data_IF_035291066536
#
_entry.id   IF_035291066536
#
_cell.length_a   1.000
_cell.length_b   1.000
_cell.length_c   1.000
_cell.angle_alpha   90.00
_cell.angle_beta   90.00
_cell.angle_gamma   90.00
#
_symmetry.space_group_name_H-M   'P 1'
#
loop_
_entity.id
_entity.type
_entity.pdbx_description
1 polymer ?
#
# COMPACT_ATOMS: atom_id res chain seq x y z
N UNK A 1 -9.45 22.06 -9.78
CA UNK A 1 -8.20 22.33 -8.77
C UNK A 1 -7.18 22.08 -8.72
N UNK A 2 -7.30 20.61 -8.35
CA UNK A 2 -6.31 19.30 -8.32
C UNK A 2 -5.73 19.32 -9.83
N UNK A 3 -6.14 19.45 -10.68
CA UNK A 3 -5.82 19.67 -12.42
C UNK A 3 -4.75 20.72 -12.77
N UNK A 4 -5.27 21.76 -11.85
CA UNK A 4 -4.30 22.90 -12.27
C UNK A 4 -3.10 22.96 -11.44
N UNK A 5 -2.81 21.88 -10.52
CA UNK A 5 -1.84 21.76 -9.88
C UNK A 5 -1.17 21.10 -10.59
N UNK A 6 -1.48 20.05 -10.56
CA UNK A 6 -1.07 19.18 -11.37
C UNK A 6 -0.30 19.48 -12.42
N UNK A 7 -1.02 20.47 -13.36
CA UNK A 7 -0.06 20.94 -14.56
C UNK A 7 1.11 22.10 -13.82
N UNK A 8 0.64 22.73 -13.08
CA UNK A 8 2.24 23.31 -12.30
C UNK A 8 3.27 22.76 -12.19
N UNK A 9 2.86 21.57 -11.59
CA UNK A 9 4.08 20.58 -11.11
C UNK A 9 4.13 19.49 -12.21
N UNK A 10 4.23 19.78 -13.46
CA UNK A 10 4.58 18.55 -14.36
C UNK A 10 5.63 18.11 -14.01
N UNK A 11 6.38 18.75 -13.98
CA UNK A 11 7.92 17.70 -13.82
C UNK A 11 7.97 16.41 -12.12
N UNK A 12 7.23 17.11 -11.76
CA UNK A 12 6.84 16.37 -10.23
C UNK A 12 6.00 15.46 -10.54
N UNK A 13 4.77 16.10 -11.53
CA UNK A 13 3.83 14.99 -11.10
C UNK A 13 3.45 13.65 -11.58
N UNK A 14 4.76 13.24 -12.40
CA UNK A 14 5.17 11.70 -12.43
C UNK A 14 5.14 10.95 -11.12
N UNK A 15 6.48 11.64 -9.94
CA UNK A 15 6.86 11.34 -9.07
C UNK A 15 5.20 11.09 -7.92
N UNK A 16 4.54 12.32 -8.25
CA UNK A 16 3.22 12.45 -7.24
C UNK A 16 2.00 11.54 -7.83
N UNK A 17 1.82 11.10 -9.02
CA UNK A 17 1.29 10.23 -9.12
C UNK A 17 1.63 8.62 -9.24
N UNK A 18 3.26 8.51 -9.21
CA UNK A 18 3.02 6.88 -8.60
C UNK A 18 2.77 7.14 -7.55
N UNK A 19 2.86 8.05 -6.74
CA UNK A 19 2.94 7.88 -5.03
C UNK A 19 1.32 7.72 -4.51
N UNK A 20 0.86 8.74 -5.70
CA UNK A 20 -0.82 8.36 -5.44
C UNK A 20 -1.01 7.27 -6.02
N UNK A 21 -0.72 6.43 -7.24
CA UNK A 21 -1.51 5.04 -7.46
C UNK A 21 -0.66 4.20 -6.20
N UNK A 22 0.52 4.51 -5.43
CA UNK A 22 1.13 3.56 -4.77
C UNK A 22 0.27 3.18 -3.32
N UNK A 23 0.13 4.70 -2.89
CA UNK A 23 -0.89 4.96 -2.15
C UNK A 23 -2.14 3.94 -1.99
N UNK A 24 -3.25 4.27 -2.99
CA UNK A 24 -4.61 2.92 -3.77
C UNK A 24 -4.04 2.00 -3.15
N UNK A 25 -3.11 1.13 -3.89
CA UNK A 25 -2.47 -0.45 -3.66
C UNK A 25 -2.30 -0.47 -2.30
N UNK A 26 -1.37 0.46 -1.41
CA UNK A 26 -1.34 0.13 -0.31
C UNK A 26 -2.79 -0.36 0.49
N UNK A 27 -3.89 1.09 0.11
CA UNK A 27 -4.83 0.70 1.21
C UNK A 27 -5.66 -0.32 0.81
N UNK A 28 -5.99 -0.37 -0.54
CA UNK A 28 -6.37 -2.15 -1.02
C UNK A 28 -5.94 -3.10 -0.52
N UNK A 29 -4.14 -3.61 -0.39
CA UNK A 29 -3.73 -4.56 0.44
C UNK A 29 -4.13 -4.66 1.55
N UNK A 30 -3.72 -3.35 2.35
CA UNK A 30 -3.80 -3.50 3.41
C UNK A 30 -5.49 -3.89 4.42
N UNK A 31 -6.38 -3.96 2.96
CA UNK A 31 -8.07 -4.22 3.59
C UNK A 31 -8.24 -5.20 3.28
N UNK A 32 -7.45 -5.64 2.55
CA UNK A 32 -7.30 -7.59 1.98
C UNK A 32 -6.99 -8.07 3.15
N UNK A 33 -5.65 -7.47 3.82
CA UNK A 33 -5.42 -8.66 5.01
C UNK A 33 -6.21 -7.94 6.30
N UNK A 34 -6.65 -6.87 6.30
CA UNK A 34 -7.93 -6.81 7.76
C UNK A 34 -8.48 -7.43 7.28
N UNK A 35 -9.44 -8.00 6.13
CA UNK A 35 -10.39 -9.14 6.31
C UNK A 35 -10.07 -10.32 6.70
N UNK A 36 -8.89 -10.70 6.39
CA UNK A 36 -8.21 -12.26 6.58
C UNK A 36 -7.94 -12.04 8.52
N UNK A 37 -7.67 -10.63 8.80
CA UNK A 37 -7.45 -10.63 10.57
C UNK A 37 -9.13 -10.23 11.67
N UNK A 38 -9.83 -10.14 10.74
CA UNK A 38 -10.81 -9.54 11.24
C UNK A 38 -11.19 -10.73 12.27
N UNK A 39 -10.60 -11.98 12.63
CA UNK A 39 -11.01 -12.74 13.45
C UNK A 39 -9.55 -13.40 14.53
N UNK A 40 -9.01 -12.27 14.58
CA UNK A 40 -7.34 -12.29 14.94
C UNK A 40 -7.58 -12.57 16.76
N UNK A 41 -9.13 -11.76 17.18
CA UNK A 41 -9.11 -11.76 18.95
C UNK A 41 -9.58 -13.41 19.09
N UNK A 42 -10.16 -13.88 18.61
CA UNK A 42 -10.40 -15.32 18.59
C UNK A 42 -10.02 -16.64 18.09
N UNK A 43 -9.13 -16.86 16.86
CA UNK A 43 -8.37 -17.75 16.40
C UNK A 43 -6.97 -17.22 16.02
N UNK A 44 -6.00 -17.74 15.68
CA UNK A 44 -4.76 -17.36 15.19
C UNK A 44 -4.85 -17.46 13.55
N UNK A 45 -5.36 -16.27 12.78
CA UNK A 45 -4.90 -16.04 11.33
C UNK A 45 -3.21 -16.42 11.00
N UNK A 46 -2.34 -16.42 11.37
CA UNK A 46 -1.08 -16.54 11.23
C UNK A 46 -0.78 -15.70 10.11
N UNK A 47 -0.11 -16.08 8.78
CA UNK A 47 0.42 -15.70 7.54
C UNK A 47 -1.08 -14.83 6.62
N UNK A 48 -2.28 -15.68 7.13
CA UNK A 48 -3.21 -15.25 5.64
C UNK A 48 -3.57 -13.53 6.02
N UNK A 49 -3.20 -13.12 6.55
CA UNK A 49 -3.55 -11.42 6.49
C UNK A 49 -2.39 -10.72 5.71
N UNK A 50 -0.81 -11.28 5.71
CA UNK A 50 -0.14 -10.40 5.01
C UNK A 50 0.04 -11.56 3.67
N UNK A 51 -0.20 -12.31 3.43
CA UNK A 51 -0.10 -13.34 2.55
C UNK A 51 -1.49 -12.64 1.78
N UNK A 52 -2.74 -12.07 1.80
CA UNK A 52 -3.68 -11.95 1.11
C UNK A 52 -3.20 -10.38 0.76
N UNK A 53 -2.57 -9.62 1.04
CA UNK A 53 -2.38 -8.28 1.25
C UNK A 53 -0.57 -8.07 -0.02
N UNK A 54 -0.15 -9.76 0.23
CA UNK A 54 1.01 -9.53 -0.99
C UNK A 54 -0.19 -9.83 -2.38
N UNK A 55 -0.70 -10.72 -2.74
CA UNK A 55 -1.74 -10.74 -3.45
C UNK A 55 -2.04 -9.59 -4.12
N UNK A 56 -2.98 -9.14 -3.24
CA UNK A 56 -3.15 -7.59 -3.92
C UNK A 56 -1.99 -6.86 -4.58
N UNK A 57 -0.58 -6.81 -3.65
CA UNK A 57 0.43 -6.12 -4.20
C UNK A 57 1.03 -6.54 -5.47
N UNK A 58 0.89 -7.99 -5.45
CA UNK A 58 1.85 -8.81 -6.39
C UNK A 58 0.67 -8.37 -7.62
N UNK A 59 -0.53 -8.52 -8.00
CA UNK A 59 -0.91 -8.08 -8.86
C UNK A 59 -1.42 -6.68 -10.00
N UNK A 60 -0.76 -5.91 -8.47
CA UNK A 60 -0.57 -4.68 -9.01
C UNK A 60 1.16 -4.40 -9.82
N UNK A 61 2.02 -5.62 -9.41
CA UNK A 61 3.18 -5.01 -9.58
C UNK A 61 4.47 -4.82 -8.77
N UNK A 62 3.63 -4.67 -7.46
CA UNK A 62 4.30 -3.48 -6.43
C UNK A 62 4.80 -4.86 -6.03
N UNK A 63 6.31 -3.98 -4.95
CA UNK A 63 6.72 -5.25 -3.62
C UNK A 63 6.28 -5.02 -2.24
N UNK A 64 6.22 -5.58 -1.58
CA UNK A 64 5.44 -5.38 0.06
C UNK A 64 7.01 -5.27 1.06
N UNK A 65 7.20 -4.27 1.55
CA UNK A 65 8.84 -4.05 2.02
C UNK A 65 8.40 -4.67 3.75
N UNK A 66 6.68 -4.54 3.80
CA UNK A 66 6.84 -4.78 5.06
C UNK A 66 5.16 -5.02 4.88
N UNK A 67 4.64 -6.15 6.13
CA UNK A 67 3.60 -6.47 6.31
C UNK A 67 3.67 -6.67 7.99
N UNK A 68 2.63 -6.25 8.92
CA UNK A 68 2.30 -6.69 10.19
C UNK A 68 0.67 -6.29 10.67
N UNK A 69 0.80 -8.12 11.09
CA UNK A 69 -0.78 -8.16 11.50
C UNK A 69 -0.56 -7.69 13.08
N UNK A 70 -1.16 -6.84 13.84
CA UNK A 70 -1.77 -6.15 15.46
C UNK A 70 -3.27 -6.51 15.51
N UNK A 71 -3.42 -8.04 16.29
CA UNK A 71 -4.72 -8.07 16.25
C UNK A 71 -5.98 -7.89 15.10
N UNK A 72 -6.70 -7.50 14.88
CA UNK A 72 -7.47 -6.85 13.26
C UNK A 72 -7.13 -6.29 13.00
N UNK A 73 -5.75 -5.47 13.39
CA UNK A 73 -5.30 -4.75 12.14
C UNK A 73 -4.39 -5.22 10.84
N UNK A 74 -4.00 -4.81 10.30
CA UNK A 74 -3.60 -5.11 9.24
C UNK A 74 -2.66 -3.96 8.52
N UNK A 75 -0.88 -4.07 8.98
CA UNK A 75 -0.52 -2.75 8.40
C UNK A 75 0.71 -3.31 7.37
N UNK A 76 0.56 -2.39 6.16
CA UNK A 76 1.36 -2.79 5.25
C UNK A 76 2.47 -1.72 4.65
N UNK A 77 3.58 -1.75 4.10
CA UNK A 77 4.30 -0.63 3.56
C UNK A 77 4.67 -1.53 2.69
N UNK A 78 4.10 -0.66 1.27
CA UNK A 78 4.87 -0.94 -0.12
C UNK A 78 5.87 0.22 -0.79
N UNK A 79 6.59 -1.02 -1.82
CA UNK A 79 7.71 0.04 -2.51
C UNK A 79 7.93 -0.66 -3.79
N UNK A 80 8.02 1.00 -4.70
CA UNK A 80 8.06 0.52 -5.63
C UNK A 80 8.86 1.52 -5.93
N UNK A 81 10.07 0.80 -7.31
CA UNK A 81 11.18 1.58 -7.95
C UNK A 81 10.26 2.84 -9.36
N UNK A 82 11.09 3.76 -9.08
CA UNK A 82 10.26 5.05 -9.86
C UNK A 82 11.69 5.50 -10.70
N UNK A 83 11.50 6.01 -11.98
CA UNK A 83 12.80 6.36 -12.66
C UNK A 83 12.20 8.06 -13.27
N UNK A 84 12.98 8.98 -12.14
CA UNK A 84 13.08 10.43 -12.38
C UNK A 84 13.66 11.30 -12.96
N UNK A 85 13.91 11.70 -14.38
CA UNK A 85 14.81 12.25 -14.65
C UNK A 85 16.12 11.27 -14.94
N UNK A 86 16.21 10.14 -15.39
CA UNK A 86 17.29 9.19 -15.43
C UNK A 86 18.08 8.76 -14.20
N UNK A 87 17.28 9.22 -13.07
CA UNK A 87 17.80 8.45 -11.48
C UNK A 87 16.59 7.60 -11.08
N UNK A 88 17.15 6.84 -10.82
CA UNK A 88 16.40 5.55 -10.07
C UNK A 88 15.93 5.45 -8.61
N UNK A 89 15.24 5.68 -7.90
CA UNK A 89 14.78 6.20 -6.69
C UNK A 89 13.18 5.00 -6.04
N UNK A 90 13.48 4.84 -4.91
CA UNK A 90 11.91 4.30 -4.28
C UNK A 90 11.23 4.80 -3.57
N UNK A 91 10.19 4.79 -4.61
CA UNK A 91 8.97 5.24 -3.66
C UNK A 91 8.22 4.33 -2.64
N UNK A 92 7.83 5.00 -1.71
CA UNK A 92 7.24 3.87 -0.70
C UNK A 92 5.75 4.57 0.16
N UNK A 93 4.86 3.45 0.18
CA UNK A 93 3.18 3.95 0.88
C UNK A 93 2.95 3.04 1.97
N UNK A 94 2.43 3.59 2.67
CA UNK A 94 1.80 2.95 3.95
C UNK A 94 0.59 2.88 4.29
N UNK A 95 0.06 2.15 4.89
CA UNK A 95 -1.79 1.69 5.05
C UNK A 95 -1.80 0.83 6.16
N UNK A 96 -2.90 1.56 6.93
CA UNK A 96 -3.51 0.35 8.11
C UNK A 96 -4.82 0.04 7.70
N UNK A 97 -5.16 -1.10 8.24
CA UNK A 97 -6.77 -1.31 8.08
C UNK A 97 -7.10 -2.58 8.85
N UNK A 98 -8.79 -1.74 9.50
CA UNK A 98 -8.86 -2.36 10.73
C UNK A 98 -10.13 -2.67 10.96
N UNK A 99 -11.31 -3.21 11.83
CA UNK A 99 -12.53 -2.63 12.28
C UNK A 99 -12.28 -1.25 12.85
N UNK A 100 -13.87 -0.46 12.58
CA UNK A 100 -13.71 0.93 13.11
C UNK A 100 -13.43 0.92 14.56
N UNK A 101 -12.96 1.67 15.03
CA UNK A 101 -13.11 1.73 17.08
C UNK A 101 -13.83 3.11 17.35
#
# INVERSE_FOLDING_TARGET
>A
MAVALAVVLGGVGVAHRERVRLQAIADLAALAGAEQSATADWEDVGERPCRAASAVAGSNGVGVQSCEVRGPDCLVVLTQPVRIAGISTNVSARARAGPER
#
